data_IF_448608893153
#
_entry.id   IF_448608893153
#
_cell.length_a   1.000
_cell.length_b   1.000
_cell.length_c   1.000
_cell.angle_alpha   90.00
_cell.angle_beta   90.00
_cell.angle_gamma   90.00
#
_symmetry.space_group_name_H-M   'P 1'
#
loop_
_entity.id
_entity.type
_entity.pdbx_description
1 polymer ?
#
# COMPACT_ATOMS: atom_id res chain seq x y z
N UNK A 1 -40.89 2.21 31.69
CA UNK A 1 -39.90 2.26 30.25
C UNK A 1 -38.60 2.18 30.00
N UNK A 2 -38.65 0.97 28.87
CA UNK A 2 -37.05 -0.16 28.76
C UNK A 2 -36.14 1.09 27.85
N UNK A 3 -35.18 1.24 28.55
CA UNK A 3 -34.30 2.45 27.69
C UNK A 3 -33.50 1.51 26.70
N UNK A 4 -33.59 2.00 25.60
CA UNK A 4 -32.83 1.58 24.20
C UNK A 4 -31.30 1.60 24.62
N UNK A 5 -30.83 0.70 24.81
CA UNK A 5 -28.89 0.49 24.96
C UNK A 5 -28.98 1.14 23.54
N UNK A 6 -27.96 2.20 23.57
CA UNK A 6 -27.15 2.62 22.16
C UNK A 6 -26.15 2.03 21.81
N UNK A 7 -26.62 1.29 20.31
CA UNK A 7 -25.39 0.48 19.85
C UNK A 7 -24.24 1.29 19.36
N UNK A 8 -22.74 1.14 20.19
CA UNK A 8 -21.53 1.93 19.80
C UNK A 8 -21.76 2.31 18.57
N UNK A 9 -21.59 3.14 17.93
CA UNK A 9 -21.07 3.33 16.35
C UNK A 9 -19.99 2.41 15.70
N UNK A 10 -20.39 1.84 14.89
CA UNK A 10 -19.67 0.88 14.15
C UNK A 10 -19.03 1.63 12.88
N UNK A 11 -17.36 1.55 13.57
CA UNK A 11 -16.33 1.95 12.58
C UNK A 11 -16.31 1.23 10.94
N UNK A 12 -16.81 1.74 9.61
CA UNK A 12 -16.72 1.09 8.60
C UNK A 12 -15.07 0.19 8.38
N UNK A 13 -15.51 -1.26 8.55
CA UNK A 13 -13.60 -1.71 8.11
C UNK A 13 -13.42 -1.91 6.93
N UNK A 14 -13.52 -0.89 6.08
CA UNK A 14 -13.01 -0.64 4.36
C UNK A 14 -11.98 -0.53 4.36
N UNK A 15 -11.37 -1.41 3.98
CA UNK A 15 -9.64 -1.25 3.77
C UNK A 15 -9.92 -0.28 2.22
N UNK A 16 -8.73 0.95 2.47
CA UNK A 16 -8.50 1.65 1.36
C UNK A 16 -6.94 1.14 0.70
N UNK A 17 -6.94 1.05 -0.60
CA UNK A 17 -5.77 0.91 -0.78
C UNK A 17 -5.38 2.35 -1.74
N UNK A 18 -3.78 2.54 -1.62
CA UNK A 18 -3.55 4.17 -2.18
C UNK A 18 -2.90 3.50 -3.35
N UNK A 19 -2.56 3.52 -4.73
CA UNK A 19 -2.19 3.65 -5.57
C UNK A 19 -1.04 4.72 -5.84
N UNK A 20 -0.02 4.50 -6.30
CA UNK A 20 1.36 4.89 -6.23
C UNK A 20 1.53 5.71 -7.66
N UNK A 21 1.11 6.65 -7.65
CA UNK A 21 1.07 7.51 -9.15
C UNK A 21 2.87 7.66 -9.84
N UNK A 22 2.26 8.24 -10.86
CA UNK A 22 3.55 7.81 -11.98
C UNK A 22 4.59 9.02 -12.23
N UNK A 23 6.20 9.56 -12.19
CA UNK A 23 6.54 10.16 -12.22
C UNK A 23 7.18 10.53 -13.67
N UNK A 24 6.53 11.14 -14.29
CA UNK A 24 7.34 11.59 -16.08
C UNK A 24 6.92 9.94 -16.91
N UNK A 25 5.99 9.49 -16.78
CA UNK A 25 5.47 8.29 -17.00
C UNK A 25 6.63 6.99 -16.90
N UNK A 26 7.25 7.11 -15.22
CA UNK A 26 7.85 6.04 -14.64
C UNK A 26 7.48 5.77 -13.35
N UNK A 27 7.10 4.52 -13.07
CA UNK A 27 6.62 3.76 -11.82
C UNK A 27 7.14 4.08 -10.99
N UNK A 28 6.76 4.58 -9.86
CA UNK A 28 8.08 4.53 -8.37
C UNK A 28 8.63 3.30 -8.18
N UNK A 29 7.55 1.96 -7.76
CA UNK A 29 7.87 1.05 -6.86
C UNK A 29 8.61 0.13 -8.65
N UNK A 30 9.08 0.51 -9.46
CA UNK A 30 9.62 -0.03 -10.49
C UNK A 30 11.36 0.04 -10.13
N UNK A 31 11.55 1.86 -9.41
CA UNK A 31 12.85 2.01 -8.98
C UNK A 31 13.55 0.98 -8.19
N UNK A 32 12.43 0.96 -7.26
CA UNK A 32 12.96 0.06 -6.03
C UNK A 32 13.48 -1.47 -6.80
N UNK A 33 12.82 -1.73 -7.29
CA UNK A 33 13.19 -3.03 -8.66
C UNK A 33 14.56 -3.70 -8.86
N UNK A 34 14.70 -2.31 -9.46
CA UNK A 34 15.58 -2.04 -10.62
C UNK A 34 17.17 -2.11 -9.03
N UNK A 35 16.93 -1.01 -8.49
CA UNK A 35 18.27 -1.28 -7.45
C UNK A 35 18.36 -2.35 -6.77
N UNK A 36 17.56 -3.74 -6.88
CA UNK A 36 17.99 -4.83 -6.09
C UNK A 36 18.40 -6.00 -7.74
N UNK A 37 17.62 -5.52 -8.73
CA UNK A 37 18.05 -6.47 -9.83
C UNK A 37 19.90 -6.17 -10.18
N UNK A 38 20.09 -5.32 -10.33
CA UNK A 38 21.32 -4.30 -10.15
C UNK A 38 22.77 -5.60 -9.43
N UNK A 39 22.13 -5.26 -7.94
CA UNK A 39 23.09 -6.00 -6.98
C UNK A 39 23.28 -7.45 -7.13
N UNK A 40 22.06 -8.26 -7.90
CA UNK A 40 21.56 -9.81 -7.55
C UNK A 40 23.00 -10.29 -8.95
N UNK A 41 22.85 -9.29 -10.47
CA UNK A 41 23.60 -9.64 -10.99
C UNK A 41 25.34 -9.44 -10.94
N UNK A 42 25.82 -8.59 -10.55
CA UNK A 42 27.12 -8.07 -9.69
C UNK A 42 27.39 -9.42 -8.87
N UNK A 43 26.74 -10.31 -7.80
CA UNK A 43 27.03 -11.34 -7.20
C UNK A 43 27.49 -12.39 -7.65
N UNK A 44 26.96 -12.54 -9.40
CA UNK A 44 27.58 -13.16 -10.22
C UNK A 44 28.84 -13.57 -11.33
N UNK A 45 29.69 -12.20 -10.98
CA UNK A 45 30.65 -11.97 -11.05
C UNK A 45 32.18 -12.34 -10.77
#
# INVERSE_FOLDING_TARGET
MKSRRKTPPRIPTEEFSIEFGDVNGTKLYDILQVSQKEKKNNKKK
#
